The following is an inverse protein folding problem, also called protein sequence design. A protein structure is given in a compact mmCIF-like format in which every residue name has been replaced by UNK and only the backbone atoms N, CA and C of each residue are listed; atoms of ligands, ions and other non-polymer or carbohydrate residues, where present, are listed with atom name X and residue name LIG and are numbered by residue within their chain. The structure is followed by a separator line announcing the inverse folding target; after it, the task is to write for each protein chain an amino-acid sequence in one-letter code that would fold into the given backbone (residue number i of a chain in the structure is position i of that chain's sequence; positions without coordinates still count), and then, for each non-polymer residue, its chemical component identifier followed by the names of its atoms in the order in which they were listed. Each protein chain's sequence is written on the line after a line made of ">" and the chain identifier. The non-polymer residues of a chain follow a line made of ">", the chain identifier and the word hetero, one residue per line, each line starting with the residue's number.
data_IF_493495411807
#
_entry.id   IF_493495411807
#
_cell.length_a   1.000
_cell.length_b   1.000
_cell.length_c   1.000
_cell.angle_alpha   90.00
_cell.angle_beta   90.00
_cell.angle_gamma   90.00
#
_symmetry.space_group_name_H-M   'P 1'
#
loop_
_entity.id
_entity.type
_entity.pdbx_description
1 polymer ?
#
# COMPACT_ATOMS: atom_id res chain seq x y z
N UNK A 1 -6.16 17.51 -14.67
CA UNK A 1 -5.17 17.63 -14.50
C UNK A 1 -4.29 17.41 -13.27
N UNK A 2 -3.57 16.37 -12.53
CA UNK A 2 -2.68 16.67 -11.28
C UNK A 2 -1.64 17.04 -11.63
N UNK A 3 -1.07 18.69 -11.00
CA UNK A 3 0.00 18.88 -10.52
C UNK A 3 0.88 18.65 -9.82
N UNK A 4 2.03 17.83 -9.96
CA UNK A 4 2.79 17.35 -8.67
C UNK A 4 4.04 18.19 -8.88
N UNK A 5 4.45 19.16 -7.80
CA UNK A 5 5.81 19.31 -8.05
C UNK A 5 7.16 18.33 -7.84
N UNK A 6 7.97 18.35 -8.81
CA UNK A 6 9.23 17.87 -9.15
C UNK A 6 10.12 17.91 -7.53
N UNK A 7 10.65 16.97 -6.55
CA UNK A 7 11.73 15.65 -7.31
C UNK A 7 11.25 14.78 -6.31
N UNK A 8 10.96 14.41 -5.47
CA UNK A 8 10.77 12.93 -4.50
C UNK A 8 8.99 12.35 -4.43
N UNK A 9 8.27 13.65 -4.73
CA UNK A 9 6.42 12.38 -5.09
C UNK A 9 6.56 11.67 -5.86
N UNK A 10 7.38 11.23 -6.72
CA UNK A 10 7.60 10.64 -7.98
C UNK A 10 7.50 8.85 -8.14
N UNK A 11 8.64 9.11 -6.29
CA UNK A 11 9.20 7.82 -6.61
C UNK A 11 8.56 6.80 -5.29
N UNK A 12 7.99 5.83 -5.75
CA UNK A 12 7.37 4.58 -5.10
C UNK A 12 8.32 3.77 -4.49
N UNK A 13 8.18 3.37 -3.25
CA UNK A 13 8.58 1.62 -2.78
C UNK A 13 7.94 0.87 -2.41
N UNK A 14 8.60 -0.16 -2.73
CA UNK A 14 7.22 -1.56 -1.98
C UNK A 14 7.89 -1.53 -0.48
N UNK A 15 7.27 -1.30 0.78
CA UNK A 15 7.21 -1.70 1.71
C UNK A 15 7.74 -2.86 2.59
N UNK A 16 8.33 -3.25 3.23
CA UNK A 16 8.92 -4.17 3.86
C UNK A 16 8.75 -3.51 5.38
N UNK A 17 8.13 -4.76 6.60
CA UNK A 17 8.95 -3.75 8.07
C UNK A 17 10.07 -3.48 7.97
N UNK A 18 11.49 -4.39 8.18
CA UNK A 18 12.54 -4.15 8.09
C UNK A 18 12.98 -2.58 7.32
N UNK A 19 12.27 -1.99 6.50
CA UNK A 19 12.17 -0.65 6.13
C UNK A 19 11.72 0.48 7.59
N UNK A 20 10.68 -0.03 8.23
CA UNK A 20 10.42 1.01 9.01
C UNK A 20 10.88 1.96 9.83
N UNK A 21 11.92 1.75 10.56
CA UNK A 21 12.68 2.81 10.90
C UNK A 21 13.24 3.54 10.09
N UNK A 22 13.90 3.48 9.26
CA UNK A 22 14.47 4.23 8.25
C UNK A 22 12.92 5.50 7.33
N UNK A 23 12.19 4.62 7.09
CA UNK A 23 10.66 5.32 6.63
C UNK A 23 10.70 6.23 7.73
N UNK A 24 9.81 5.40 9.14
CA UNK A 24 9.58 6.57 9.75
C UNK A 24 10.28 7.67 10.36
N UNK A 25 12.01 7.36 10.67
CA UNK A 25 12.62 8.64 11.11
C UNK A 25 12.74 9.61 9.58
N UNK A 26 13.14 9.09 8.36
CA UNK A 26 12.85 10.21 7.16
C UNK A 26 11.68 11.26 7.26
N UNK A 27 10.38 10.60 8.29
CA UNK A 27 9.16 10.99 7.60
C UNK A 27 9.24 12.61 7.98
N UNK A 28 10.20 12.96 9.27
CA UNK A 28 10.16 14.39 9.59
C UNK A 28 11.18 15.22 8.46
N UNK A 29 11.51 15.21 7.50
CA UNK A 29 12.34 16.06 7.15
C UNK A 29 12.07 15.67 5.70
N UNK A 30 11.36 16.75 5.20
CA UNK A 30 10.64 17.11 4.07
C UNK A 30 11.27 17.14 2.75
N UNK A 31 12.44 18.07 2.85
CA UNK A 31 13.25 18.49 1.94
C UNK A 31 14.08 17.22 1.51
N UNK A 32 14.67 16.29 2.57
CA UNK A 32 15.85 15.14 2.23
C UNK A 32 14.78 13.58 2.48
N UNK A 33 13.38 13.62 2.51
CA UNK A 33 12.84 12.41 2.04
C UNK A 33 12.61 12.39 0.88
N UNK A 34 13.46 10.93 0.10
CA UNK A 34 13.62 10.51 -1.56
C UNK A 34 12.31 9.88 -1.67
N UNK A 35 11.79 9.47 -0.99
CA UNK A 35 10.54 8.66 -1.04
C UNK A 35 9.32 9.41 -0.72
N UNK A 36 8.38 8.75 -2.36
CA UNK A 36 7.02 9.93 -2.52
C UNK A 36 5.74 9.03 -2.06
N UNK A 37 6.06 7.99 -2.10
CA UNK A 37 4.75 6.94 -1.58
C UNK A 37 5.11 5.58 -1.41
N UNK A 38 4.22 4.75 -0.60
CA UNK A 38 4.81 3.03 0.08
C UNK A 38 3.77 2.43 -1.29
N UNK A 39 4.05 0.97 -1.12
CA UNK A 39 3.23 0.34 -2.06
C UNK A 39 3.54 -0.64 -1.14
N UNK A 40 2.31 -1.87 -1.05
CA UNK A 40 2.10 -3.02 0.15
C UNK A 40 1.55 -4.33 -0.65
N UNK A 41 1.97 -4.98 -1.01
CA UNK A 41 0.58 -6.70 -1.27
C UNK A 41 -0.49 -6.05 0.07
N UNK A 42 -1.40 -6.67 -0.39
CA UNK A 42 -2.87 -6.23 0.08
C UNK A 42 -3.02 -7.35 1.40
N UNK A 43 -2.79 -8.79 0.71
CA UNK A 43 -2.83 -9.96 1.43
C UNK A 43 -1.88 -10.02 2.64
N UNK A 44 -1.13 -9.36 2.67
CA UNK A 44 -0.02 -9.26 3.76
C UNK A 44 -1.04 -8.53 5.13
N UNK A 45 -1.77 -7.79 4.76
CA UNK A 45 -2.66 -6.95 5.72
C UNK A 45 -3.76 -6.90 6.00
N UNK A 46 -4.86 -8.23 5.40
CA UNK A 46 -5.45 -8.40 5.48
C UNK A 46 -6.80 -9.03 6.83
N UNK A 47 -5.50 -9.58 7.16
CA UNK A 47 -5.17 -10.20 8.53
C UNK A 47 -6.10 -9.14 9.97
N UNK A 48 -6.35 -9.60 11.00
CA UNK A 48 -6.76 -8.58 11.91
C UNK A 48 -5.53 -8.63 12.49
N UNK A 49 -4.94 -6.99 12.78
CA UNK A 49 -4.10 -6.22 13.38
C UNK A 49 -2.57 -6.74 14.26
N UNK A 50 -2.07 -6.86 15.19
CA UNK A 50 -0.64 -6.48 15.71
C UNK A 50 0.14 -5.26 14.97
N UNK A 51 1.31 -5.64 14.63
CA UNK A 51 2.72 -4.60 14.52
C UNK A 51 2.46 -4.48 13.14
N UNK A 52 2.24 -5.44 12.28
CA UNK A 52 2.76 -4.61 10.65
C UNK A 52 1.43 -3.53 10.33
N UNK A 53 -0.04 -4.03 10.90
CA UNK A 53 -1.35 -2.90 10.83
C UNK A 53 -0.75 -1.49 11.58
N UNK A 54 -0.10 -1.79 12.44
CA UNK A 54 -0.15 -0.41 13.20
C UNK A 54 1.66 0.42 12.62
N UNK A 55 1.99 -0.41 12.37
CA UNK A 55 3.44 0.48 11.13
C UNK A 55 2.68 0.92 10.31
N UNK A 56 1.69 0.36 9.68
CA UNK A 56 1.62 0.80 8.48
C UNK A 56 0.48 2.30 8.03
N UNK A 57 -0.15 2.44 9.52
CA UNK A 57 -0.99 3.42 9.57
C UNK A 57 0.35 4.15 9.68
N UNK A 58 0.98 3.93 10.75
CA UNK A 58 1.87 5.36 11.27
C UNK A 58 2.63 5.81 10.60
N UNK A 59 3.04 5.08 9.35
CA UNK A 59 4.00 5.70 8.12
C UNK A 59 2.61 6.38 6.94
N UNK A 60 1.48 5.80 6.80
CA UNK A 60 0.17 6.22 5.72
C UNK A 60 0.30 8.30 6.31
N UNK A 61 -0.02 7.99 7.52
CA UNK A 61 0.05 9.63 7.98
C UNK A 61 0.96 10.69 7.36
N UNK A 62 2.46 10.43 6.63
CA UNK A 62 2.98 11.02 6.00
C UNK A 62 3.37 10.39 4.30
N UNK A 63 2.71 9.28 4.09
CA UNK A 63 3.32 8.60 2.68
C UNK A 63 2.27 7.80 2.43
N UNK A 64 1.64 8.52 1.53
CA UNK A 64 0.19 7.77 0.21
C UNK A 64 0.69 6.32 0.27
N UNK A 65 -0.47 5.89 0.33
CA UNK A 65 -0.53 3.90 -0.20
C UNK A 65 -1.06 3.65 -1.40
N UNK A 66 -0.33 2.99 -1.79
CA UNK A 66 -1.21 2.03 -2.84
C UNK A 66 -1.03 0.75 -2.46
N UNK A 67 -2.58 -0.09 -2.94
CA UNK A 67 -2.30 -1.51 -2.52
C UNK A 67 -2.43 -2.34 -3.77
N UNK A 68 -1.53 -3.39 -3.36
CA UNK A 68 -1.35 -4.21 -4.79
C UNK A 68 -1.63 -5.67 -4.20
N UNK A 69 -3.03 -6.16 -4.79
CA UNK A 69 -3.34 -7.54 -4.54
C UNK A 69 -2.09 -8.41 -5.43
N UNK A 70 -1.89 -9.83 -4.92
CA UNK A 70 -1.72 -10.77 -5.52
C UNK A 70 -2.18 -12.33 -5.69
N UNK A 71 -3.58 -12.30 -5.27
CA UNK A 71 -4.29 -12.75 -4.96
C UNK A 71 -5.20 -13.35 -5.43
N UNK A 72 -5.98 -12.09 -5.99
CA UNK A 72 -7.69 -12.33 -6.50
C UNK A 72 -7.44 -13.09 -7.74
N UNK A 73 -6.42 -12.75 -8.87
CA UNK A 73 -6.54 -13.30 -9.83
C UNK A 73 -7.88 -12.73 -10.86
N UNK A 74 -7.76 -11.51 -11.26
CA UNK A 74 -9.09 -11.02 -11.55
C UNK A 74 -9.74 -11.71 -13.01
N UNK A 75 -8.67 -12.22 -13.90
CA UNK A 75 -9.62 -13.04 -15.15
C UNK A 75 -9.72 -14.95 -14.97
N UNK A 76 -9.53 -15.45 -13.96
CA UNK A 76 -9.24 -16.42 -13.66
C UNK A 76 -10.53 -17.18 -13.77
N UNK A 77 -10.26 -18.49 -14.58
CA UNK A 77 -11.44 -19.24 -15.50
C UNK A 77 -12.54 -19.79 -14.50
N UNK A 78 -12.22 -20.34 -12.93
CA UNK A 78 -13.17 -20.35 -12.03
C UNK A 78 -14.13 -19.10 -11.15
N UNK A 79 -13.88 -17.96 -12.23
CA UNK A 79 -14.41 -16.85 -11.39
C UNK A 79 -13.56 -15.69 -10.74
N UNK A 80 -13.85 -14.69 -10.00
CA UNK A 80 -13.56 -14.40 -8.75
C UNK A 80 -13.99 -14.93 -7.54
N UNK A 81 -12.93 -15.25 -6.65
CA UNK A 81 -13.24 -15.43 -5.08
C UNK A 81 -13.35 -14.17 -4.54
N UNK A 82 -15.08 -14.44 -4.20
CA UNK A 82 -16.01 -13.51 -3.19
C UNK A 82 -15.37 -13.26 -1.75
N UNK A 83 -14.99 -14.26 -1.33
CA UNK A 83 -14.58 -13.76 0.23
C UNK A 83 -13.22 -13.22 -0.33
N UNK A 84 -12.24 -13.49 -0.65
CA UNK A 84 -11.15 -12.63 -1.27
C UNK A 84 -11.42 -11.25 -1.26
N UNK A 85 -12.31 -10.86 -2.43
CA UNK A 85 -13.02 -9.49 -2.73
C UNK A 85 -13.42 -8.67 -1.63
N UNK A 86 -13.97 -9.07 -0.55
CA UNK A 86 -14.57 -8.90 0.31
C UNK A 86 -13.81 -8.46 1.16
N UNK A 87 -12.18 -9.35 1.71
CA UNK A 87 -11.16 -8.84 2.32
C UNK A 87 -10.46 -7.72 1.41
N UNK A 88 -10.25 -7.54 0.66
CA UNK A 88 -10.00 -6.56 -0.22
C UNK A 88 -10.20 -5.44 -0.26
N UNK A 89 -12.01 -5.10 -0.09
CA UNK A 89 -12.90 -3.98 -0.54
C UNK A 89 -12.95 -3.82 1.66
N UNK A 90 -12.89 -4.17 2.65
CA UNK A 90 -12.61 -4.05 3.82
C UNK A 90 -11.10 -3.11 3.89
N UNK A 91 -9.97 -3.77 3.16
CA UNK A 91 -8.99 -2.89 3.48
C UNK A 91 -8.56 -1.35 2.60
N UNK A 92 -8.98 -1.56 1.30
CA UNK A 92 -9.85 -0.48 0.84
C UNK A 92 -10.46 0.56 1.28
N UNK A 93 -11.53 0.31 2.29
CA UNK A 93 -12.11 1.00 3.19
C UNK A 93 -11.44 1.57 4.39
N UNK A 94 -10.58 0.69 5.11
CA UNK A 94 -10.03 0.88 6.20
C UNK A 94 -8.32 1.61 6.23
N UNK A 95 -7.73 1.65 4.87
CA UNK A 95 -6.73 2.74 4.51
C UNK A 95 -6.93 3.17 3.56
N UNK A 96 -8.20 3.76 2.90
CA UNK A 96 -8.01 5.02 1.51
C UNK A 96 -6.89 4.71 1.03
N UNK A 97 -6.23 3.59 0.40
CA UNK A 97 -4.99 4.11 -0.56
C UNK A 97 -5.93 4.48 -1.70
N UNK A 98 -4.37 5.40 -2.11
CA UNK A 98 -4.92 6.55 -3.92
C UNK A 98 -4.34 5.90 -4.47
N UNK A 99 -4.31 4.65 -4.96
CA UNK A 99 -4.20 3.34 -5.77
C UNK A 99 -4.36 2.02 -5.15
N UNK A 100 -5.18 1.77 -6.24
CA UNK A 100 -5.48 -0.33 -5.77
C UNK A 100 -5.04 -1.07 -7.36
N UNK A 101 -4.20 -1.61 -7.26
CA UNK A 101 -4.01 -2.86 -8.83
C UNK A 101 -3.89 -4.23 -8.30
N UNK A 102 -3.83 -5.09 -9.32
CA UNK A 102 -4.24 -6.01 -9.08
C UNK A 102 -3.36 -7.33 -10.00
N UNK A 103 -3.21 -8.80 -10.14
CA UNK A 103 -2.88 -9.16 -11.19
C UNK A 103 -3.77 -9.75 -12.57
N UNK A 104 -3.89 -9.90 -13.22
CA UNK A 104 -4.67 -10.20 -14.40
C UNK A 104 -5.20 -11.91 -14.50
N UNK A 105 -3.79 -12.61 -14.53
CA UNK A 105 -4.07 -13.87 -13.79
C UNK A 105 -2.81 -14.59 -13.26
N UNK A 106 -2.70 -15.37 -12.37
CA UNK A 106 -1.75 -15.97 -11.52
C UNK A 106 -1.74 -17.33 -11.56
#
# INVERSE_FOLDING_TARGET
>A
MLNLPQSSKNLGVGYKPAHFSALYDARAHEEARPVGWIEVHAENYMGRGGLLPARLRALQETYPLSLHGVGLSLGSEDGLDKDHLTRLAELVSDYKPFLVSEHLAW
#
